data_IF_417401036782
#
_entry.id   IF_417401036782
#
_cell.length_a   1.000
_cell.length_b   1.000
_cell.length_c   1.000
_cell.angle_alpha   90.00
_cell.angle_beta   90.00
_cell.angle_gamma   90.00
#
_symmetry.space_group_name_H-M   'P 1'
#
loop_
_entity.id
_entity.type
_entity.pdbx_description
1 polymer ?
#
# COMPACT_ATOMS: atom_id res chain seq x y z
N UNK A 1 -17.29 -24.12 7.66
CA UNK A 1 -17.14 -23.51 6.87
C UNK A 1 -15.64 -23.58 6.55
N UNK A 2 -15.54 -24.32 5.15
CA UNK A 2 -14.31 -24.81 4.36
C UNK A 2 -14.79 -24.83 2.55
N UNK A 3 -15.08 -23.84 2.11
CA UNK A 3 -15.40 -24.34 0.99
C UNK A 3 -14.43 -24.33 -0.30
N UNK A 4 -13.39 -24.07 0.36
CA UNK A 4 -11.95 -24.93 -0.43
C UNK A 4 -11.84 -25.94 -0.08
N UNK A 5 -12.20 -26.82 0.87
CA UNK A 5 -12.55 -28.11 1.43
C UNK A 5 -12.96 -29.59 0.47
N UNK A 6 -14.18 -28.41 -0.29
CA UNK A 6 -15.36 -29.21 -0.56
C UNK A 6 -15.03 -28.60 -2.40
N UNK A 7 -14.62 -27.46 -2.60
CA UNK A 7 -14.40 -27.39 -3.91
C UNK A 7 -14.97 -25.86 -4.26
N UNK A 8 -16.10 -25.67 -3.29
CA UNK A 8 -17.00 -24.02 -3.21
C UNK A 8 -16.12 -23.32 -2.85
N UNK A 9 -15.60 -22.23 -3.26
CA UNK A 9 -14.61 -21.32 -3.01
C UNK A 9 -15.41 -19.76 -2.41
N UNK A 10 -16.93 -19.88 -2.77
CA UNK A 10 -17.81 -18.71 -2.16
C UNK A 10 -17.79 -18.99 -0.89
N UNK A 11 -17.81 -20.25 -0.45
CA UNK A 11 -18.02 -20.35 1.13
C UNK A 11 -16.69 -20.33 1.84
N UNK A 12 -16.08 -19.88 1.29
CA UNK A 12 -14.41 -19.81 2.37
C UNK A 12 -14.10 -17.96 2.53
N UNK A 13 -14.97 -17.19 2.16
CA UNK A 13 -14.86 -16.22 1.83
C UNK A 13 -15.61 -15.53 3.30
N UNK A 14 -16.46 -16.18 3.56
CA UNK A 14 -17.24 -15.26 4.84
C UNK A 14 -16.55 -15.35 6.31
N UNK A 15 -14.99 -16.41 6.27
CA UNK A 15 -14.40 -15.98 7.26
C UNK A 15 -13.14 -14.73 7.14
N UNK A 16 -13.03 -14.19 6.01
CA UNK A 16 -12.32 -12.81 5.83
C UNK A 16 -12.80 -11.91 5.22
N UNK A 17 -14.71 -11.97 4.85
CA UNK A 17 -15.22 -11.07 4.65
C UNK A 17 -15.60 -9.71 5.83
N UNK A 18 -14.84 -9.93 7.07
CA UNK A 18 -15.16 -9.12 8.34
C UNK A 18 -14.25 -7.97 8.07
N UNK A 19 -13.91 -6.58 9.07
CA UNK A 19 -13.36 -5.70 8.90
C UNK A 19 -11.81 -6.14 8.74
N UNK A 20 -11.25 -5.91 8.16
CA UNK A 20 -9.70 -6.40 7.83
C UNK A 20 -8.84 -4.97 8.15
N UNK A 21 -8.10 -4.84 8.70
CA UNK A 21 -6.87 -3.65 9.05
C UNK A 21 -5.97 -3.59 7.86
N UNK A 22 -6.19 -3.30 6.45
CA UNK A 22 -4.63 -3.38 5.72
C UNK A 22 -3.62 -2.73 6.25
N UNK A 23 -3.47 -1.45 7.23
CA UNK A 23 -2.38 -1.14 7.83
C UNK A 23 -2.09 -1.02 8.98
N UNK A 24 -0.85 -2.12 9.33
CA UNK A 24 -0.85 -2.12 10.69
C UNK A 24 0.08 -1.70 11.24
N UNK A 25 0.13 -1.44 12.68
CA UNK A 25 0.99 -0.51 13.39
C UNK A 25 2.03 -1.03 13.55
N UNK A 26 3.38 -0.27 13.47
CA UNK A 26 4.73 -0.25 13.84
C UNK A 26 5.13 -1.06 15.25
N UNK A 27 3.91 -1.04 16.40
CA UNK A 27 3.68 -0.82 17.42
C UNK A 27 3.28 -2.38 17.52
N UNK A 28 4.08 -3.63 18.50
CA UNK A 28 3.68 -4.75 17.84
C UNK A 28 2.62 -5.35 19.15
N UNK A 29 2.25 -4.45 20.10
CA UNK A 29 1.13 -4.58 20.94
C UNK A 29 -0.42 -4.30 20.21
N UNK A 30 0.15 -3.32 19.46
CA UNK A 30 -1.30 -2.50 18.57
C UNK A 30 -1.45 -3.89 17.53
N UNK A 31 -0.74 -4.26 16.95
CA UNK A 31 -0.74 -5.59 15.84
C UNK A 31 -1.38 -6.56 16.38
N UNK A 32 -1.11 -6.65 17.47
CA UNK A 32 -1.47 -8.35 18.30
C UNK A 32 -2.95 -7.92 18.59
N UNK A 33 -3.32 -6.60 19.12
CA UNK A 33 -4.57 -6.05 19.43
C UNK A 33 -5.29 -6.14 18.20
N UNK A 34 -4.77 -5.55 17.44
CA UNK A 34 -6.05 -5.64 16.09
C UNK A 34 -6.18 -6.87 15.21
N UNK A 35 -5.37 -8.12 15.87
CA UNK A 35 -5.23 -9.57 15.82
C UNK A 35 -6.00 -10.30 16.57
N UNK A 36 -6.45 -9.48 17.32
CA UNK A 36 -7.41 -10.33 18.51
C UNK A 36 -9.00 -9.93 18.14
N UNK A 37 -8.88 -8.34 17.89
CA UNK A 37 -10.22 -7.95 17.27
C UNK A 37 -10.67 -8.53 15.94
N UNK A 38 -9.85 -8.96 15.34
CA UNK A 38 -10.60 -9.19 13.68
C UNK A 38 -10.67 -11.33 14.10
N UNK A 39 -10.28 -12.06 15.01
CA UNK A 39 -10.77 -13.11 15.47
C UNK A 39 -12.05 -13.06 16.31
N UNK A 40 -12.28 -12.19 17.20
CA UNK A 40 -13.29 -11.87 18.25
C UNK A 40 -14.46 -11.63 16.84
N UNK A 41 -14.77 -10.93 15.75
CA UNK A 41 -15.35 -10.33 15.05
C UNK A 41 -15.62 -11.87 14.22
N UNK A 42 -14.44 -12.96 13.52
CA UNK A 42 -15.37 -14.59 13.34
C UNK A 42 -15.92 -15.24 14.03
N UNK A 43 -15.25 -15.08 15.44
CA UNK A 43 -16.18 -15.63 16.45
C UNK A 43 -17.20 -15.71 16.63
N UNK A 44 -17.87 -14.05 16.99
CA UNK A 44 -19.19 -13.21 17.15
C UNK A 44 -19.93 -13.66 15.57
N UNK A 45 -19.08 -13.34 14.74
CA UNK A 45 -19.84 -13.07 13.62
C UNK A 45 -20.24 -15.05 13.31
N UNK A 46 -19.81 -15.79 13.20
CA UNK A 46 -19.91 -17.26 13.28
C UNK A 46 -21.06 -17.88 14.73
N UNK A 47 -20.69 -17.14 15.79
CA UNK A 47 -21.76 -17.32 16.75
C UNK A 47 -23.41 -16.88 16.84
N UNK A 48 -23.10 -15.59 16.13
CA UNK A 48 -24.43 -15.26 15.92
C UNK A 48 -25.64 -15.53 14.34
N UNK A 49 -24.55 -15.83 13.35
CA UNK A 49 -24.89 -16.14 12.39
C UNK A 49 -25.15 -17.50 11.81
N UNK A 50 -24.57 -18.49 12.50
CA UNK A 50 -24.18 -19.54 12.19
C UNK A 50 -25.19 -20.60 13.31
N UNK A 51 -24.21 -20.32 15.09
CA UNK A 51 -24.74 -20.84 15.73
C UNK A 51 -26.29 -20.64 16.50
N UNK A 52 -26.66 -19.39 16.13
CA UNK A 52 -27.68 -18.63 16.64
C UNK A 52 -27.14 -18.09 18.40
N UNK A 53 -25.62 -18.07 18.64
CA UNK A 53 -25.31 -18.21 19.66
C UNK A 53 -24.65 -16.46 19.89
N UNK A 54 -25.06 -15.44 21.06
CA UNK A 54 -24.14 -14.25 21.05
C UNK A 54 -22.82 -14.48 22.04
N UNK A 55 -22.15 -14.69 21.47
CA UNK A 55 -20.86 -15.59 22.18
C UNK A 55 -19.68 -14.08 22.55
N UNK A 56 -19.87 -12.88 22.27
CA UNK A 56 -18.99 -11.68 22.50
C UNK A 56 -19.11 -11.68 24.03
N UNK A 57 -19.64 -11.81 25.18
CA UNK A 57 -19.53 -11.50 26.43
C UNK A 57 -18.44 -12.29 26.78
N UNK A 58 -18.51 -13.60 26.21
CA UNK A 58 -17.32 -14.92 26.74
C UNK A 58 -16.24 -14.19 26.35
N UNK A 59 -15.65 -13.32 25.78
CA UNK A 59 -14.62 -12.71 25.46
C UNK A 59 -13.64 -12.36 26.79
N UNK A 60 -14.18 -11.45 27.51
CA UNK A 60 -13.84 -11.21 28.78
C UNK A 60 -14.40 -11.58 30.22
N UNK A 61 -15.22 -12.44 30.32
CA UNK A 61 -15.60 -13.43 31.25
C UNK A 61 -16.48 -14.38 31.03
N UNK A 62 -16.66 -15.21 31.80
CA UNK A 62 -17.54 -16.41 31.46
C UNK A 62 -19.40 -16.08 30.90
N UNK A 63 -19.92 -16.76 30.27
CA UNK A 63 -21.30 -15.28 29.55
C UNK A 63 -21.94 -15.76 30.98
N UNK A 64 -22.48 -14.39 30.31
CA UNK A 64 -24.05 -14.67 31.78
C UNK A 64 -25.03 -15.36 32.02
N UNK A 65 -25.54 -15.84 30.78
CA UNK A 65 -26.92 -16.27 30.82
C UNK A 65 -26.76 -18.35 30.22
N UNK A 66 -25.51 -17.82 29.24
CA UNK A 66 -25.56 -19.72 28.51
C UNK A 66 -24.02 -20.22 29.26
N UNK A 67 -24.79 -21.16 29.48
CA UNK A 67 -23.21 -22.50 30.23
C UNK A 67 -21.58 -22.07 29.22
N UNK A 68 -21.49 -21.09 28.41
CA UNK A 68 -20.18 -21.21 27.79
C UNK A 68 -19.10 -20.46 28.89
N UNK A 69 -18.06 -21.19 29.05
CA UNK A 69 -17.01 -20.62 29.99
C UNK A 69 -16.36 -20.03 28.81
N UNK A 70 -15.28 -19.08 29.52
CA UNK A 70 -14.56 -18.04 28.77
C UNK A 70 -13.21 -18.76 28.16
N UNK A 71 -12.83 -20.11 28.66
CA UNK A 71 -12.15 -21.03 28.08
C UNK A 71 -12.71 -21.46 26.57
N UNK A 72 -14.18 -21.61 26.44
CA UNK A 72 -14.67 -22.16 25.40
C UNK A 72 -14.65 -21.21 24.62
N UNK A 73 -14.97 -20.30 24.52
CA UNK A 73 -14.68 -19.25 23.81
C UNK A 73 -13.05 -18.72 23.09
N UNK A 74 -12.27 -19.02 24.17
CA UNK A 74 -10.43 -19.06 23.62
C UNK A 74 -10.20 -20.39 23.01
N UNK A 75 -10.88 -21.68 22.96
CA UNK A 75 -10.59 -22.91 22.26
C UNK A 75 -11.42 -22.66 20.70
N UNK A 76 -13.09 -22.21 20.83
CA UNK A 76 -13.42 -21.67 19.76
C UNK A 76 -12.25 -20.53 18.65
N UNK A 77 -11.92 -19.94 19.44
CA UNK A 77 -11.48 -18.57 18.57
C UNK A 77 -9.55 -19.04 18.16
N UNK A 78 -9.14 -20.27 19.12
CA UNK A 78 -8.11 -21.14 18.29
C UNK A 78 -8.00 -21.75 16.38
N UNK A 79 -9.74 -22.68 16.54
CA UNK A 79 -10.13 -22.84 15.72
C UNK A 79 -10.05 -21.73 14.12
N UNK A 80 -10.24 -20.54 14.74
CA UNK A 80 -9.71 -19.50 13.90
C UNK A 80 -8.70 -18.79 13.40
N UNK A 81 -7.73 -19.06 14.51
CA UNK A 81 -6.60 -18.50 15.18
C UNK A 81 -5.42 -18.62 13.69
N UNK A 82 -5.88 -19.49 12.42
CA UNK A 82 -4.85 -19.97 11.44
C UNK A 82 -5.78 -18.97 10.17
N UNK A 83 -6.77 -18.73 10.12
CA UNK A 83 -7.11 -17.58 9.38
C UNK A 83 -6.68 -16.38 8.94
N UNK A 84 -5.89 -16.36 7.19
CA UNK A 84 -5.61 -15.27 7.25
C UNK A 84 -5.93 -14.48 6.12
N UNK A 85 -5.64 -13.18 5.89
CA UNK A 85 -5.95 -12.34 4.33
C UNK A 85 -4.76 -12.72 3.77
N UNK A 86 -5.36 -13.25 2.66
CA UNK A 86 -4.31 -13.51 0.97
C UNK A 86 -4.95 -13.55 0.17
N UNK A 87 -4.39 -13.09 -1.24
CA UNK A 87 -5.03 -13.15 -2.86
C UNK A 87 -4.61 -14.60 -3.06
N UNK A 88 -6.02 -14.95 -3.71
CA UNK A 88 -6.72 -16.65 -3.73
C UNK A 88 -7.00 -16.62 -5.67
N UNK A 89 -6.33 -16.87 -6.22
CA UNK A 89 -6.47 -17.03 -7.69
C UNK A 89 -8.44 -17.97 -7.14
N UNK A 90 -8.61 -17.21 -8.13
CA UNK A 90 -10.21 -17.83 -8.69
C UNK A 90 -10.42 -19.15 -9.55
N UNK A 91 -10.94 -20.45 -9.14
CA UNK A 91 -10.74 -21.40 -10.10
C UNK A 91 -12.10 -21.44 -11.00
N UNK A 92 -12.78 -20.02 -11.00
CA UNK A 92 -13.65 -20.27 -11.85
C UNK A 92 -12.90 -19.53 -12.98
N UNK A 93 -12.17 -20.22 -13.88
CA UNK A 93 -12.15 -18.93 -15.37
C UNK A 93 -12.94 -17.62 -15.84
N UNK A 94 -12.63 -16.86 -15.07
CA UNK A 94 -13.29 -15.71 -15.76
C UNK A 94 -12.77 -15.70 -17.12
N UNK A 95 -14.16 -15.66 -18.12
CA UNK A 95 -14.40 -16.20 -19.20
C UNK A 95 -12.98 -15.27 -20.45
N UNK A 96 -11.93 -15.95 -20.43
CA UNK A 96 -10.68 -15.22 -20.78
C UNK A 96 -11.17 -14.14 -22.24
N UNK A 97 -12.20 -14.87 -22.92
CA UNK A 97 -13.47 -13.89 -23.86
C UNK A 97 -13.70 -12.90 -22.96
N UNK A 98 -14.62 -12.61 -22.30
CA UNK A 98 -14.63 -11.77 -21.53
C UNK A 98 -13.72 -10.78 -20.74
N UNK A 99 -13.19 -11.25 -20.47
CA UNK A 99 -11.89 -10.27 -19.82
C UNK A 99 -11.10 -9.71 -21.31
N UNK A 100 -11.24 -10.02 -22.26
CA UNK A 100 -10.27 -9.66 -23.46
C UNK A 100 -11.09 -8.55 -23.80
N UNK A 101 -12.50 -8.56 -24.19
CA UNK A 101 -13.61 -7.69 -24.28
C UNK A 101 -14.27 -6.72 -23.68
N UNK A 102 -13.71 -7.05 -22.23
CA UNK A 102 -13.98 -6.02 -21.18
C UNK A 102 -12.46 -5.22 -21.12
N UNK A 103 -11.50 -5.59 -21.11
CA UNK A 103 -10.22 -4.96 -21.38
C UNK A 103 -10.01 -4.14 -22.89
N UNK A 104 -10.67 -4.62 -23.67
CA UNK A 104 -11.21 -3.60 -25.28
C UNK A 104 -12.11 -2.66 -24.86
N UNK A 105 -13.41 -2.68 -24.25
CA UNK A 105 -13.83 -1.76 -23.49
C UNK A 105 -13.66 -0.85 -23.07
N UNK A 106 -13.04 -1.24 -22.02
CA UNK A 106 -12.11 -0.05 -21.18
C UNK A 106 -10.78 0.42 -21.68
N UNK A 107 -10.23 0.16 -22.62
CA UNK A 107 -9.18 0.53 -23.57
C UNK A 107 -10.05 1.47 -24.22
N UNK A 108 -11.17 0.96 -24.90
CA UNK A 108 -12.23 2.29 -25.66
C UNK A 108 -12.80 3.19 -25.05
N UNK A 109 -12.93 2.56 -23.54
CA UNK A 109 -13.36 4.07 -23.17
C UNK A 109 -12.75 4.75 -22.58
N UNK A 110 -10.92 4.39 -22.10
CA UNK A 110 -10.29 5.53 -21.87
C UNK A 110 -9.64 6.39 -22.54
N UNK A 111 -10.01 5.38 -23.89
CA UNK A 111 -9.71 6.43 -25.16
C UNK A 111 -10.38 7.91 -25.43
N UNK A 112 -11.90 7.32 -25.69
CA UNK A 112 -12.77 8.69 -25.58
C UNK A 112 -12.85 9.37 -24.50
N UNK A 113 -12.60 8.75 -23.06
CA UNK A 113 -12.35 9.79 -21.77
C UNK A 113 -11.04 10.67 -22.29
N UNK A 114 -9.96 10.17 -22.81
CA UNK A 114 -8.49 10.96 -23.28
C UNK A 114 -8.75 11.91 -24.46
N UNK A 115 -9.95 11.74 -25.10
CA UNK A 115 -10.09 12.83 -25.97
C UNK A 115 -10.86 14.05 -25.54
N UNK A 116 -11.96 13.71 -24.35
CA UNK A 116 -12.53 14.83 -23.64
C UNK A 116 -11.85 15.42 -22.31
N UNK A 117 -10.75 14.28 -21.79
CA UNK A 117 -10.29 15.20 -20.80
C UNK A 117 -9.07 15.85 -20.94
N UNK A 118 -8.68 16.96 -20.99
CA UNK A 118 -7.63 17.96 -21.48
C UNK A 118 -6.46 16.30 -21.43
N UNK A 119 -4.94 16.26 -21.90
CA UNK A 119 -4.07 15.99 -21.55
C UNK A 119 -3.72 15.94 -19.99
N UNK A 120 -3.95 15.61 -19.31
CA UNK A 120 -3.72 15.62 -17.52
C UNK A 120 -3.07 14.41 -17.49
N UNK A 121 -1.53 14.83 -17.43
CA UNK A 121 -0.81 13.61 -16.41
C UNK A 121 -1.70 12.31 -15.76
N UNK A 122 -1.30 11.49 -15.31
CA UNK A 122 -2.03 9.71 -14.86
C UNK A 122 -2.48 10.93 -13.38
N UNK A 123 -3.28 10.14 -13.05
CA UNK A 123 -3.04 10.25 -11.42
C UNK A 123 -1.62 10.04 -10.62
N UNK A 124 -1.38 11.25 -9.80
CA UNK A 124 -0.37 10.69 -8.91
C UNK A 124 -1.08 9.81 -7.65
N UNK A 125 -0.40 8.78 -7.20
CA UNK A 125 -0.24 7.61 -6.19
C UNK A 125 1.23 7.79 -5.48
N UNK A 126 0.73 7.10 -4.37
CA UNK A 126 1.48 7.16 -2.81
C UNK A 126 2.26 5.78 -3.00
N UNK A 127 2.91 5.16 -4.58
CA UNK A 127 3.59 4.02 -5.01
C UNK A 127 5.00 4.37 -5.68
N UNK A 128 4.72 4.64 -7.11
CA UNK A 128 5.61 5.50 -7.61
C UNK A 128 4.59 6.09 -8.87
N UNK A 129 5.14 7.21 -9.31
CA UNK A 129 4.81 8.12 -9.96
C UNK A 129 6.36 8.26 -11.02
N UNK A 130 5.93 8.80 -12.32
CA UNK A 130 7.03 8.84 -13.34
C UNK A 130 5.90 10.47 -14.22
N UNK A 131 7.16 11.33 -13.82
CA UNK A 131 7.06 12.18 -15.32
C UNK A 131 7.98 12.23 -16.02
N UNK A 132 7.21 12.46 -17.47
CA UNK A 132 8.52 12.69 -19.12
C UNK A 132 8.28 13.75 -19.37
N UNK A 133 9.01 14.79 -19.45
CA UNK A 133 9.49 15.55 -20.73
C UNK A 133 10.53 15.54 -21.67
N UNK A 134 10.63 16.63 -22.81
CA UNK A 134 11.44 16.56 -23.66
C UNK A 134 12.75 16.72 -23.02
N UNK A 135 14.48 16.15 -23.39
CA UNK A 135 15.39 16.21 -23.02
C UNK A 135 15.78 17.66 -22.89
N UNK A 136 16.29 17.46 -21.32
CA UNK A 136 17.37 18.73 -21.40
C UNK A 136 18.38 18.71 -20.53
N UNK A 137 19.50 19.43 -21.21
CA UNK A 137 20.43 19.33 -20.57
C UNK A 137 20.53 19.89 -18.93
N UNK A 138 20.72 19.29 -18.12
CA UNK A 138 21.05 19.80 -16.79
C UNK A 138 22.05 19.57 -15.69
N UNK A 139 22.52 20.62 -15.13
CA UNK A 139 23.34 20.31 -13.61
C UNK A 139 22.51 19.76 -12.56
N UNK A 140 21.02 20.37 -12.51
CA UNK A 140 20.18 20.49 -11.43
C UNK A 140 18.91 20.36 -11.67
N UNK A 141 18.49 19.04 -11.03
CA UNK A 141 17.09 18.93 -10.84
C UNK A 141 16.42 19.21 -9.73
N UNK A 142 15.19 20.78 -9.58
CA UNK A 142 14.52 20.24 -8.28
C UNK A 142 13.25 20.05 -8.66
N UNK A 143 12.84 19.20 -7.37
CA UNK A 143 11.57 18.18 -7.29
C UNK A 143 10.22 19.78 -5.99
N UNK A 144 9.54 20.28 -6.97
CA UNK A 144 8.83 21.19 -5.59
C UNK A 144 7.06 20.49 -5.46
N UNK A 145 6.84 20.49 -4.02
CA UNK A 145 5.60 19.98 -4.12
C UNK A 145 4.89 21.05 -3.29
N UNK A 146 3.84 21.42 -4.04
CA UNK A 146 2.75 23.04 -3.88
C UNK A 146 1.99 22.24 -3.13
N UNK A 147 1.09 21.52 -3.05
CA UNK A 147 0.86 21.15 -1.95
C UNK A 147 0.62 19.45 -1.61
N UNK A 148 -0.05 18.88 -0.45
CA UNK A 148 -0.47 17.55 -0.38
C UNK A 148 -2.23 17.35 0.13
N UNK A 149 -2.54 16.32 0.26
CA UNK A 149 -3.65 16.50 0.39
C UNK A 149 -4.02 16.70 2.48
N UNK A 150 -3.24 15.97 3.14
CA UNK A 150 -3.40 16.11 4.78
C UNK A 150 -1.75 16.44 5.35
N UNK A 151 -0.72 16.34 5.39
CA UNK A 151 0.45 15.92 6.02
C UNK A 151 1.61 16.40 5.02
N UNK A 152 2.79 16.33 5.89
CA UNK A 152 4.67 16.60 5.29
C UNK A 152 4.32 15.42 4.32
N UNK A 153 5.01 16.04 3.09
CA UNK A 153 5.60 15.29 2.28
C UNK A 153 6.59 14.35 2.51
N UNK A 154 6.74 13.12 2.13
CA UNK A 154 7.22 12.06 2.07
C UNK A 154 7.85 11.53 0.36
N UNK A 155 9.15 11.18 0.40
CA UNK A 155 9.61 10.65 -0.43
C UNK A 155 10.88 9.61 -0.43
N UNK A 156 10.86 8.91 -0.20
CA UNK A 156 11.56 7.54 -0.59
C UNK A 156 12.43 7.86 -1.44
N UNK A 157 12.44 7.73 -2.88
CA UNK A 157 13.48 7.76 -3.85
C UNK A 157 13.04 9.02 -4.60
N UNK A 158 13.81 9.77 -5.52
CA UNK A 158 13.81 10.21 -6.63
C UNK A 158 15.02 10.11 -7.86
N UNK A 159 14.11 9.62 -8.34
CA UNK A 159 15.19 9.27 -9.59
C UNK A 159 15.15 9.80 -10.73
N UNK A 160 15.98 10.29 -11.55
CA UNK A 160 16.30 11.05 -12.92
C UNK A 160 16.75 10.08 -14.08
N UNK A 161 16.38 9.76 -15.08
CA UNK A 161 17.17 8.72 -15.73
C UNK A 161 17.47 9.77 -17.85
N UNK A 162 18.34 9.73 -18.18
CA UNK A 162 18.70 10.07 -19.19
C UNK A 162 18.20 9.31 -20.34
N UNK A 163 18.31 10.13 -21.36
CA UNK A 163 17.37 9.50 -22.71
C UNK A 163 18.23 8.40 -23.29
N UNK A 164 17.24 7.39 -23.84
CA UNK A 164 18.22 6.08 -24.42
C UNK A 164 18.38 6.28 -25.39
N UNK A 165 19.74 6.49 -26.18
CA UNK A 165 20.49 6.31 -27.26
C UNK A 165 20.63 4.84 -27.78
N UNK A 166 21.51 4.65 -29.59
CA UNK A 166 21.66 3.93 -29.74
C UNK A 166 23.13 3.44 -29.17
N UNK A 167 23.07 1.79 -28.98
CA UNK A 167 24.19 1.87 -27.73
C UNK A 167 24.62 2.52 -26.65
N UNK A 168 23.32 2.91 -26.17
CA UNK A 168 23.77 3.36 -24.82
C UNK A 168 22.09 3.72 -23.55
N UNK A 169 21.82 2.73 -23.09
CA UNK A 169 20.86 2.61 -22.44
C UNK A 169 20.34 3.61 -21.29
N UNK A 170 18.78 3.75 -20.93
CA UNK A 170 18.90 5.32 -20.16
C UNK A 170 19.40 4.89 -18.87
N UNK A 171 19.73 5.83 -17.84
CA UNK A 171 20.68 5.35 -16.69
C UNK A 171 20.10 6.49 -15.89
N UNK A 172 19.96 5.61 -14.44
CA UNK A 172 19.41 6.70 -13.18
C UNK A 172 20.83 7.22 -12.83
N UNK A 173 20.94 8.85 -13.22
CA UNK A 173 21.99 9.50 -12.85
C UNK A 173 21.79 10.40 -11.51
N UNK A 174 20.65 10.29 -11.18
CA UNK A 174 20.16 10.19 -9.94
C UNK A 174 21.03 10.22 -8.27
N UNK A 175 21.17 8.68 -8.49
CA UNK A 175 22.32 7.90 -7.52
C UNK A 175 23.34 8.69 -6.96
N UNK A 176 23.12 8.81 -5.18
CA UNK A 176 24.22 9.19 -5.02
C UNK A 176 26.07 8.55 -4.94
N UNK A 177 25.38 7.38 -5.49
CA UNK A 177 26.54 6.36 -5.77
C UNK A 177 27.38 6.82 -7.18
N UNK A 178 26.81 7.83 -7.83
CA UNK A 178 27.27 8.35 -9.15
C UNK A 178 27.83 9.74 -8.65
N UNK A 179 27.97 10.33 -7.65
CA UNK A 179 28.37 11.81 -6.85
C UNK A 179 26.97 12.73 -6.72
N UNK A 180 25.64 12.53 -7.41
CA UNK A 180 24.89 13.40 -7.23
C UNK A 180 24.68 13.39 -5.43
N UNK A 181 24.44 14.77 -5.15
CA UNK A 181 23.87 15.36 -3.88
C UNK A 181 23.08 16.18 -4.28
N UNK A 182 22.13 15.46 -2.79
CA UNK A 182 20.33 16.30 -2.43
C UNK A 182 20.66 17.48 -1.28
N UNK A 183 19.81 18.43 -2.10
CA UNK A 183 19.55 19.50 -0.90
C UNK A 183 17.71 19.62 -0.72
N UNK A 184 17.55 19.97 0.43
CA UNK A 184 16.08 20.28 0.56
C UNK A 184 15.47 21.80 0.89
N UNK A 185 14.08 21.69 1.08
CA UNK A 185 13.64 23.43 1.49
C UNK A 185 13.88 22.87 3.22
N UNK A 186 14.01 21.52 3.53
CA UNK A 186 14.11 21.44 5.09
C UNK A 186 14.00 19.77 5.88
N UNK A 187 13.98 19.98 6.58
CA UNK A 187 13.56 18.32 6.96
C UNK A 187 13.09 18.00 8.33
N UNK A 188 12.45 16.96 8.32
CA UNK A 188 11.82 16.84 9.76
C UNK A 188 12.31 16.11 10.63
N UNK A 189 12.86 17.35 11.16
CA UNK A 189 13.39 16.73 12.44
C UNK A 189 14.41 16.21 12.73
N UNK A 190 14.75 15.49 13.77
CA UNK A 190 16.13 13.97 13.99
C UNK A 190 15.26 13.48 14.01
N UNK A 191 14.93 12.03 12.61
CA UNK A 191 14.26 10.50 13.17
C UNK A 191 15.09 10.10 12.46
N UNK A 192 14.88 8.95 12.94
CA UNK A 192 15.88 7.38 12.76
C UNK A 192 15.70 7.10 11.56
N UNK A 193 14.43 7.41 10.32
CA UNK A 193 14.41 6.75 9.11
C UNK A 193 14.36 7.86 8.05
N UNK A 194 13.85 9.03 8.51
CA UNK A 194 13.49 10.06 7.45
C UNK A 194 14.76 11.39 7.51
N UNK A 195 15.48 11.05 6.96
CA UNK A 195 16.53 11.70 5.99
C UNK A 195 16.66 12.20 4.90
N UNK A 196 17.43 13.24 4.32
CA UNK A 196 17.99 14.01 3.09
C UNK A 196 18.86 12.78 2.70
N UNK A 197 19.54 12.38 3.12
CA UNK A 197 20.55 11.21 2.90
C UNK A 197 19.54 10.16 1.84
N UNK A 198 18.56 9.96 1.99
CA UNK A 198 17.70 8.44 1.40
C UNK A 198 17.11 9.20 0.31
N UNK A 199 16.97 10.35 -0.08
CA UNK A 199 16.34 10.55 -1.24
C UNK A 199 16.78 10.21 -2.74
N UNK A 200 17.71 9.89 -3.04
CA UNK A 200 19.14 9.37 -3.63
C UNK A 200 19.94 7.61 -3.26
N UNK A 201 19.56 6.97 -2.33
CA UNK A 201 20.37 6.14 -2.12
C UNK A 201 20.38 4.63 -2.50
N UNK A 202 19.37 4.64 -3.26
CA UNK A 202 19.75 3.80 -4.36
C UNK A 202 17.82 2.45 -3.51
N UNK A 203 17.47 2.99 -2.54
CA UNK A 203 16.52 2.41 -1.64
C UNK A 203 15.29 2.35 -1.79
N UNK A 204 13.97 1.58 -2.21
CA UNK A 204 12.82 2.13 -1.49
C UNK A 204 12.18 1.79 -0.54
N UNK A 205 10.62 2.58 -0.08
CA UNK A 205 10.25 2.55 1.21
C UNK A 205 10.64 3.29 2.27
N UNK A 206 9.36 3.19 2.85
CA UNK A 206 9.21 4.69 3.70
C UNK A 206 10.21 4.64 5.10
N UNK A 207 11.21 3.34 5.49
CA UNK A 207 12.09 3.07 6.28
C UNK A 207 13.55 4.23 5.91
N UNK A 208 13.45 4.08 4.18
CA UNK A 208 14.36 4.91 3.60
C UNK A 208 13.83 6.12 2.72
N UNK A 209 13.65 7.03 3.69
CA UNK A 209 12.66 8.39 3.00
C UNK A 209 13.34 9.64 3.66
N UNK A 210 12.59 10.88 2.99
CA UNK A 210 13.11 11.59 3.09
C UNK A 210 11.15 12.70 3.60
N UNK A 211 11.23 13.58 4.76
CA UNK A 211 10.04 14.43 5.04
C UNK A 211 10.52 15.75 5.16
N UNK A 212 9.14 16.28 4.33
CA UNK A 212 9.77 18.06 4.63
C UNK A 212 9.47 18.36 6.29
N UNK A 213 10.11 19.44 6.53
CA UNK A 213 9.35 20.35 7.87
C UNK A 213 8.42 20.80 7.90
N UNK A 214 7.62 21.04 6.40
CA UNK A 214 6.80 21.73 5.90
C UNK A 214 5.39 21.38 6.18
N UNK A 215 4.33 21.62 6.91
CA UNK A 215 3.19 20.63 6.15
C UNK A 215 2.31 21.04 4.99
N UNK A 216 2.09 20.24 4.17
CA UNK A 216 1.58 20.66 2.94
C UNK A 216 2.48 20.73 1.59
N UNK A 217 4.09 21.14 1.92
CA UNK A 217 5.25 21.46 0.82
C UNK A 217 5.98 21.40 1.19
N UNK A 218 7.02 21.10 0.12
CA UNK A 218 8.68 20.83 0.42
C UNK A 218 9.30 20.79 -1.06
N UNK A 219 10.10 20.55 -0.92
CA UNK A 219 11.17 20.45 -1.78
C UNK A 219 12.41 19.62 -2.03
N UNK A 220 12.89 19.17 -2.96
CA UNK A 220 14.74 18.53 -2.80
C UNK A 220 15.17 18.68 -4.42
N UNK A 221 16.18 18.92 -4.12
CA UNK A 221 17.07 19.40 -5.35
C UNK A 221 18.23 18.67 -5.63
N UNK A 222 18.21 18.05 -6.28
CA UNK A 222 19.48 16.81 -6.99
C UNK A 222 20.51 18.06 -7.80
N UNK A 223 21.82 18.04 -7.52
CA UNK A 223 23.23 18.63 -7.82
C UNK A 223 23.78 17.16 -8.19
N UNK A 224 24.17 17.31 -9.96
CA UNK A 224 24.84 16.11 -10.42
C UNK A 224 26.31 16.49 -10.50
N UNK A 225 26.73 15.34 -10.60
CA UNK A 225 28.38 15.82 -10.30
C UNK A 225 29.09 16.79 -11.65
N UNK A 226 28.50 16.31 -12.88
CA UNK A 226 28.50 17.36 -14.47
C UNK A 226 26.94 17.85 -14.96
N UNK A 227 27.06 18.31 -15.80
CA UNK A 227 26.20 18.65 -16.72
C UNK A 227 25.69 17.03 -17.49
N UNK A 228 24.40 16.48 -17.49
CA UNK A 228 23.80 14.92 -17.73
C UNK A 228 22.72 15.36 -18.90
#
# INVERSE_FOLDING_TARGET
MAGDAIGESAGTGFLVAGPYDLVKSPDVSLTLAQRQDELADMVNTTGTAVLGLTLGCARCHNHKFDPILQTDYYALTAVFAGVRHSDRPLDRPTPRAQLAVLRKQLESHRRQLTRLIPKLRLPVNAKHNIEKFSPVRARFVRFTIRNTNSSEPCLDELEVYTVSRPGRPARNVALASNGTRPSSSGNFGPHPFHKLSHINDGRHGNSHSWISNQSGRGGVQLEFPETV
#
